data_IF_901383516931
#
_entry.id   IF_901383516931
#
_cell.length_a   1.000
_cell.length_b   1.000
_cell.length_c   1.000
_cell.angle_alpha   90.00
_cell.angle_beta   90.00
_cell.angle_gamma   90.00
#
_symmetry.space_group_name_H-M   'P 1'
#
loop_
_entity.id
_entity.type
_entity.pdbx_description
1 polymer ?
#
# COMPACT_ATOMS: atom_id res chain seq x y z
N UNK A 1 -13.92 -20.16 -7.24
CA UNK A 1 -15.19 -18.57 -6.52
C UNK A 1 -14.29 -18.53 -5.01
N UNK A 2 -14.64 -17.33 -4.49
CA UNK A 2 -14.15 -17.03 -3.48
C UNK A 2 -15.39 -16.73 -2.65
N UNK A 3 -15.65 -17.29 -1.45
CA UNK A 3 -16.57 -16.91 -1.05
C UNK A 3 -16.55 -16.16 -0.14
N UNK A 4 -17.40 -14.89 -0.07
CA UNK A 4 -17.01 -13.25 1.22
C UNK A 4 -18.64 -13.18 2.07
N UNK A 5 -18.06 -13.07 3.00
CA UNK A 5 -18.93 -13.13 4.10
C UNK A 5 -18.82 -11.79 5.08
N UNK A 6 -20.38 -11.14 4.60
CA UNK A 6 -20.43 -10.11 5.74
C UNK A 6 -21.21 -10.08 7.00
N UNK A 7 -20.38 -9.64 8.17
CA UNK A 7 -21.09 -9.65 9.59
C UNK A 7 -21.82 -8.15 9.91
N UNK A 8 -22.92 -7.82 9.86
CA UNK A 8 -23.07 -6.95 10.28
C UNK A 8 -24.20 -6.77 11.69
N UNK A 9 -23.52 -6.78 12.51
CA UNK A 9 -24.40 -6.18 14.41
C UNK A 9 -25.33 -4.81 13.75
N UNK A 10 -26.95 -5.21 13.87
CA UNK A 10 -27.43 -4.14 13.96
C UNK A 10 -28.77 -3.84 14.85
N UNK A 11 -29.39 -2.86 15.41
CA UNK A 11 -30.52 -2.96 16.27
C UNK A 11 -31.80 -3.86 15.30
N UNK A 12 -32.36 -4.00 16.29
CA UNK A 12 -33.45 -4.93 15.56
C UNK A 12 -34.87 -4.09 14.83
N UNK A 13 -34.21 -2.54 14.56
CA UNK A 13 -35.25 -1.18 14.71
C UNK A 13 -34.97 -1.06 13.23
N UNK A 14 -33.66 -1.14 12.88
CA UNK A 14 -32.88 -0.75 11.90
C UNK A 14 -33.15 -1.80 10.58
N UNK A 15 -33.00 -3.17 10.97
CA UNK A 15 -32.85 -4.28 10.20
C UNK A 15 -33.85 -4.65 9.11
N UNK A 16 -34.76 -4.35 8.69
CA UNK A 16 -36.08 -4.03 7.42
C UNK A 16 -35.40 -2.75 6.69
N UNK A 17 -35.23 -1.51 6.95
CA UNK A 17 -34.40 -0.45 6.35
C UNK A 17 -33.59 -0.61 6.06
N UNK A 18 -32.11 -1.51 6.76
CA UNK A 18 -31.01 -2.17 5.93
C UNK A 18 -31.05 -2.96 4.33
N UNK A 19 -32.03 -3.78 5.18
CA UNK A 19 -32.01 -5.18 3.91
C UNK A 19 -32.56 -4.18 2.55
N UNK A 20 -33.44 -4.05 2.90
CA UNK A 20 -34.25 -2.51 2.37
C UNK A 20 -33.25 -1.32 1.07
N UNK A 21 -32.48 -1.16 1.93
CA UNK A 21 -31.11 -0.48 1.19
C UNK A 21 -29.92 -1.21 0.70
N UNK A 22 -29.77 -2.66 1.02
CA UNK A 22 -29.07 -3.62 0.18
C UNK A 22 -29.72 -3.91 -0.97
N UNK A 23 -30.91 -4.58 -0.68
CA UNK A 23 -31.73 -4.51 -2.30
C UNK A 23 -31.76 -3.99 -3.29
N UNK A 24 -32.38 -2.17 -3.40
CA UNK A 24 -33.11 -0.77 -3.35
C UNK A 24 -31.39 -0.76 -4.41
N UNK A 25 -30.28 -0.74 -3.44
CA UNK A 25 -29.10 0.56 -3.82
C UNK A 25 -27.65 -0.58 -4.07
N UNK A 26 -27.63 -1.89 -3.66
CA UNK A 26 -26.55 -2.64 -3.01
C UNK A 26 -25.99 -3.71 -4.46
N UNK A 27 -27.29 -4.76 -4.39
CA UNK A 27 -27.14 -5.57 -4.68
C UNK A 27 -26.40 -5.46 -6.79
N UNK A 28 -27.53 -5.25 -7.59
CA UNK A 28 -27.50 -5.23 -8.50
C UNK A 28 -25.76 -4.49 -9.01
N UNK A 29 -25.35 -3.16 -8.29
CA UNK A 29 -24.86 -2.49 -8.71
C UNK A 29 -23.23 -3.60 -7.99
N UNK A 30 -23.41 -4.31 -6.69
CA UNK A 30 -22.25 -5.14 -6.57
C UNK A 30 -22.09 -6.78 -7.68
N UNK A 31 -23.19 -6.66 -7.82
CA UNK A 31 -23.12 -7.54 -9.40
C UNK A 31 -22.73 -7.28 -10.56
N UNK A 32 -22.88 -5.64 -10.55
CA UNK A 32 -21.97 -5.56 -12.41
C UNK A 32 -20.68 -5.27 -12.07
N UNK A 33 -19.89 -5.42 -10.39
CA UNK A 33 -18.36 -5.34 -10.47
C UNK A 33 -18.20 -6.91 -10.17
N UNK A 34 -19.05 -7.87 -10.23
CA UNK A 34 -18.33 -9.14 -9.90
C UNK A 34 -19.13 -9.56 -8.57
N UNK A 35 -19.64 -8.80 -7.80
CA UNK A 35 -19.96 -9.53 -6.89
C UNK A 35 -21.46 -9.94 -6.50
N UNK A 36 -21.63 -11.46 -6.56
CA UNK A 36 -22.62 -12.27 -6.54
C UNK A 36 -23.60 -12.61 -5.27
N UNK A 37 -24.52 -11.95 -4.75
CA UNK A 37 -25.49 -12.22 -3.81
C UNK A 37 -26.03 -13.51 -3.78
N UNK A 38 -25.83 -14.07 -2.72
CA UNK A 38 -26.43 -15.81 -2.93
C UNK A 38 -27.42 -15.68 -1.39
N UNK A 39 -27.48 -15.25 -0.02
CA UNK A 39 -28.26 -15.28 0.82
C UNK A 39 -28.12 -14.62 2.42
N UNK A 40 -29.39 -14.05 2.78
CA UNK A 40 -28.28 -13.63 3.70
C UNK A 40 -29.32 -14.36 4.94
N UNK A 41 -28.82 -14.44 6.05
CA UNK A 41 -29.24 -15.19 7.44
C UNK A 41 -29.21 -14.02 8.63
N UNK A 42 -30.01 -14.10 9.47
CA UNK A 42 -30.20 -13.39 10.64
C UNK A 42 -29.92 -14.38 12.16
N UNK A 43 -29.48 -14.01 12.94
CA UNK A 43 -29.09 -14.46 14.40
C UNK A 43 -29.05 -13.51 15.66
N UNK A 44 -29.59 -13.95 16.40
CA UNK A 44 -30.79 -14.87 16.47
C UNK A 44 -31.84 -14.55 15.41
N UNK A 45 -32.83 -15.79 15.26
CA UNK A 45 -34.02 -15.86 14.41
C UNK A 45 -35.05 -14.75 14.78
N UNK A 46 -34.69 -14.07 15.11
CA UNK A 46 -35.71 -12.73 15.55
C UNK A 46 -35.23 -11.47 16.08
N UNK A 47 -36.43 -10.46 15.53
CA UNK A 47 -35.78 -9.01 16.12
C UNK A 47 -35.64 -8.61 17.97
N UNK A 48 -34.48 -8.68 18.21
CA UNK A 48 -35.20 -8.08 19.36
C UNK A 48 -34.74 -6.46 19.94
N UNK A 49 -35.16 -6.18 20.95
CA UNK A 49 -36.10 -4.67 21.22
C UNK A 49 -35.03 -4.04 21.83
N UNK A 50 -34.08 -4.74 22.59
CA UNK A 50 -32.97 -4.21 23.59
C UNK A 50 -31.57 -4.53 23.16
N UNK A 51 -31.55 -5.36 22.25
CA UNK A 51 -29.76 -5.99 21.64
C UNK A 51 -29.67 -5.88 20.09
N UNK A 52 -28.57 -6.04 20.05
CA UNK A 52 -28.41 -6.33 18.30
C UNK A 52 -29.02 -7.56 17.76
N UNK A 53 -28.94 -7.91 16.48
CA UNK A 53 -29.08 -9.22 15.89
C UNK A 53 -27.56 -8.88 15.17
N UNK A 54 -27.56 -10.03 14.57
CA UNK A 54 -25.85 -10.30 13.24
C UNK A 54 -26.75 -10.67 12.46
N UNK A 55 -26.86 -9.48 10.79
CA UNK A 55 -27.35 -10.34 10.06
C UNK A 55 -25.62 -10.44 9.03
N UNK A 56 -25.65 -11.64 8.67
CA UNK A 56 -24.87 -12.06 7.74
C UNK A 56 -25.27 -12.09 6.04
N UNK A 57 -24.17 -11.81 5.59
CA UNK A 57 -24.34 -12.17 3.92
C UNK A 57 -23.73 -12.48 3.40
N UNK A 58 -24.10 -13.39 2.28
CA UNK A 58 -22.95 -14.24 1.77
C UNK A 58 -22.86 -13.87 0.51
N UNK A 59 -21.52 -13.80 -0.32
CA UNK A 59 -21.57 -12.99 -1.31
C UNK A 59 -20.23 -14.51 -2.35
N UNK A 60 -20.44 -14.38 -3.43
CA UNK A 60 -19.34 -15.07 -4.35
C UNK A 60 -18.42 -13.98 -5.14
N UNK A 61 -17.66 -13.94 -5.47
CA UNK A 61 -16.82 -13.48 -6.40
C UNK A 61 -16.04 -14.89 -7.57
N UNK A 62 -15.97 -14.99 -8.73
CA UNK A 62 -15.54 -15.92 -9.49
C UNK A 62 -14.01 -16.48 -9.05
N UNK A 63 -13.13 -15.81 -9.12
CA UNK A 63 -11.56 -15.95 -8.87
C UNK A 63 -10.98 -14.70 -8.62
N UNK A 64 -9.42 -14.67 -7.98
CA UNK A 64 -8.64 -13.68 -7.83
C UNK A 64 -9.11 -12.25 -8.20
N UNK A 65 -8.87 -12.91 -10.11
CA UNK A 65 -8.54 -11.70 -11.06
C UNK A 65 -10.04 -10.77 -11.09
N UNK A 66 -11.00 -11.78 -11.04
CA UNK A 66 -12.74 -10.98 -10.50
C UNK A 66 -12.38 -10.28 -9.33
N UNK A 67 -11.59 -10.72 -8.10
CA UNK A 67 -11.58 -10.00 -7.02
C UNK A 67 -11.09 -8.76 -7.28
N UNK A 68 -10.00 -8.52 -7.72
CA UNK A 68 -9.11 -7.22 -7.67
C UNK A 68 -9.85 -6.57 -8.73
N UNK A 69 -10.18 -7.02 -9.84
CA UNK A 69 -11.07 -6.12 -10.63
C UNK A 69 -12.56 -5.25 -9.95
N UNK A 70 -13.12 -5.96 -9.61
CA UNK A 70 -13.82 -5.53 -8.42
C UNK A 70 -13.69 -4.53 -7.41
N UNK A 71 -12.59 -5.34 -6.54
CA UNK A 71 -11.53 -3.85 -5.93
C UNK A 71 -11.22 -2.54 -6.53
N UNK A 72 -10.84 -3.16 -7.45
CA UNK A 72 -10.27 -1.75 -8.26
C UNK A 72 -11.28 -0.96 -8.83
N UNK A 73 -12.59 -1.31 -8.37
CA UNK A 73 -13.95 -0.16 -8.36
C UNK A 73 -14.30 0.59 -6.91
N UNK A 74 -13.60 -0.38 -5.74
CA UNK A 74 -13.97 0.22 -4.58
C UNK A 74 -13.65 1.68 -3.97
N UNK A 75 -12.79 2.45 -4.87
CA UNK A 75 -12.63 3.62 -5.07
C UNK A 75 -13.51 4.70 -5.54
N UNK A 76 -14.55 4.23 -6.18
CA UNK A 76 -15.98 4.88 -7.30
C UNK A 76 -16.48 5.54 -5.66
N UNK A 77 -16.14 6.58 -5.61
CA UNK A 77 -17.29 7.45 -3.79
C UNK A 77 -18.71 6.91 -3.98
N UNK A 78 -19.37 6.44 -5.17
CA UNK A 78 -20.76 6.02 -4.85
C UNK A 78 -20.71 4.53 -3.99
N UNK A 79 -19.48 3.46 -3.86
CA UNK A 79 -19.64 2.47 -2.91
C UNK A 79 -18.86 2.58 -1.55
N UNK A 80 -17.76 3.98 -1.26
CA UNK A 80 -17.95 4.18 -0.13
C UNK A 80 -19.23 5.25 0.77
N UNK A 81 -19.80 6.24 0.13
CA UNK A 81 -21.01 6.55 0.25
C UNK A 81 -21.95 5.29 0.96
N UNK A 82 -22.53 4.11 0.10
CA UNK A 82 -23.13 3.42 0.75
C UNK A 82 -22.67 2.81 1.89
N UNK A 83 -21.34 2.52 1.91
CA UNK A 83 -20.72 1.73 2.78
C UNK A 83 -20.88 2.47 4.53
N UNK A 84 -20.52 4.22 4.14
CA UNK A 84 -20.56 4.78 4.99
C UNK A 84 -22.22 5.19 5.59
N UNK A 85 -23.07 5.02 4.66
CA UNK A 85 -24.43 4.90 4.97
C UNK A 85 -24.72 3.81 6.18
N UNK A 86 -24.32 2.50 5.40
CA UNK A 86 -24.24 1.56 6.22
C UNK A 86 -23.90 1.38 7.63
N UNK A 87 -23.32 2.42 8.10
CA UNK A 87 -21.88 2.88 9.09
C UNK A 87 -23.28 3.52 10.01
N UNK A 88 -24.16 4.24 9.35
CA UNK A 88 -25.24 4.89 10.37
C UNK A 88 -25.91 4.34 10.92
N UNK A 89 -26.20 2.85 10.45
CA UNK A 89 -27.32 1.82 10.71
C UNK A 89 -26.89 1.12 11.74
N UNK A 90 -25.57 0.80 11.54
CA UNK A 90 -25.57 -0.71 12.18
C UNK A 90 -24.56 -0.45 13.56
N UNK A 91 -24.12 -1.30 14.43
CA UNK A 91 -23.27 -0.82 15.99
C UNK A 91 -22.03 -1.67 15.26
N UNK A 92 -21.61 -2.29 14.36
CA UNK A 92 -20.23 -2.87 13.84
C UNK A 92 -20.87 -3.64 12.27
N UNK A 93 -19.58 -3.56 11.63
CA UNK A 93 -19.01 -4.60 10.40
C UNK A 93 -18.36 -4.97 10.02
N UNK A 94 -18.17 -6.53 9.56
CA UNK A 94 -16.71 -6.46 9.07
C UNK A 94 -16.92 -7.71 7.60
N UNK A 95 -16.11 -7.75 6.98
CA UNK A 95 -15.75 -8.73 5.53
C UNK A 95 -14.91 -9.76 5.98
N UNK A 96 -15.20 -10.69 5.66
CA UNK A 96 -14.81 -11.83 5.69
C UNK A 96 -14.70 -12.79 4.66
N UNK A 97 -13.56 -13.50 4.42
CA UNK A 97 -13.28 -14.69 3.45
C UNK A 97 -13.40 -16.10 3.79
N UNK A 98 -14.12 -16.72 3.17
CA UNK A 98 -14.34 -18.15 3.82
C UNK A 98 -13.78 -18.98 2.15
N UNK A 99 -13.09 -19.87 3.63
CA UNK A 99 -13.11 -21.73 1.94
C UNK A 99 -13.05 -21.97 3.19
N UNK A 100 -13.52 -23.66 2.48
CA UNK A 100 -13.72 -24.86 3.66
C UNK A 100 -12.76 -25.66 4.14
N UNK A 101 -11.86 -25.56 3.16
CA UNK A 101 -10.34 -25.85 3.80
C UNK A 101 -9.25 -25.05 3.11
N UNK A 102 -8.15 -24.84 3.88
CA UNK A 102 -6.83 -23.93 4.04
C UNK A 102 -6.20 -24.52 2.42
N UNK A 103 -5.97 -23.49 1.42
CA UNK A 103 -5.01 -24.41 0.46
C UNK A 103 -3.82 -25.23 0.64
N UNK A 104 -3.62 -26.44 0.29
CA UNK A 104 -2.51 -26.91 0.41
C UNK A 104 -1.44 -26.76 -0.38
N UNK A 105 -1.67 -26.32 -1.07
CA UNK A 105 -0.50 -25.36 -2.76
C UNK A 105 0.26 -24.44 -1.81
N UNK A 106 -0.35 -23.63 -1.44
CA UNK A 106 0.10 -22.57 -0.69
C UNK A 106 1.36 -23.49 0.30
N UNK A 107 2.72 -22.57 0.48
CA UNK A 107 3.77 -22.70 1.17
C UNK A 107 3.24 -21.83 2.70
N UNK A 108 3.19 -23.11 4.22
CA UNK A 108 2.85 -22.38 5.15
C UNK A 108 3.32 -21.39 5.60
N UNK A 109 3.38 -20.73 6.33
CA UNK A 109 4.26 -19.49 7.11
C UNK A 109 5.64 -19.59 7.79
N UNK A 110 6.43 -19.08 6.66
CA UNK A 110 8.03 -19.24 7.23
C UNK A 110 8.19 -18.13 8.69
N UNK A 111 9.19 -18.80 9.53
CA UNK A 111 9.86 -17.97 10.74
C UNK A 111 10.92 -17.25 10.09
N UNK A 112 10.91 -15.93 9.90
CA UNK A 112 11.62 -14.71 9.12
C UNK A 112 12.51 -14.45 10.29
N UNK A 113 12.32 -14.47 11.52
CA UNK A 113 13.15 -13.84 12.46
C UNK A 113 14.84 -14.14 12.02
N UNK A 114 15.29 -15.18 10.90
CA UNK A 114 16.52 -15.00 10.49
C UNK A 114 17.07 -14.36 9.68
N UNK A 115 16.57 -13.64 8.82
CA UNK A 115 16.40 -12.76 8.03
C UNK A 115 16.06 -11.34 8.52
N UNK A 116 15.34 -11.23 10.00
CA UNK A 116 15.80 -9.72 10.11
C UNK A 116 16.79 -8.98 10.06
N UNK A 117 16.81 -7.66 9.75
CA UNK A 117 17.85 -6.97 9.64
C UNK A 117 17.95 -5.52 10.59
N UNK A 118 19.11 -4.96 11.14
CA UNK A 118 19.07 -3.09 11.13
C UNK A 118 19.61 -2.78 10.23
N UNK A 119 18.55 -1.68 9.84
CA UNK A 119 19.25 -0.75 8.87
C UNK A 119 19.59 0.50 9.68
N UNK A 120 20.69 1.02 9.46
CA UNK A 120 21.21 1.94 9.92
C UNK A 120 21.45 3.29 8.85
N UNK A 121 21.58 4.48 9.48
CA UNK A 121 21.49 5.44 8.52
C UNK A 121 20.33 6.22 7.94
N UNK A 122 20.41 7.36 7.47
CA UNK A 122 19.20 8.40 7.67
C UNK A 122 18.80 8.25 5.96
N UNK A 123 17.86 7.75 5.84
CA UNK A 123 17.17 7.38 4.42
C UNK A 123 16.07 8.18 3.81
N UNK A 124 16.54 8.39 2.75
CA UNK A 124 14.85 9.43 2.21
C UNK A 124 14.75 8.45 0.98
N UNK A 125 13.40 9.14 0.52
CA UNK A 125 12.58 8.37 -1.01
C UNK A 125 11.56 9.62 -1.44
N UNK A 126 11.90 9.56 -2.84
CA UNK A 126 10.67 10.21 -3.02
C UNK A 126 10.12 9.88 -4.68
N UNK A 127 8.76 9.89 -4.75
CA UNK A 127 8.33 9.70 -6.01
C UNK A 127 8.04 10.83 -6.77
N UNK A 128 9.00 11.36 -8.06
CA UNK A 128 8.92 12.15 -8.88
C UNK A 128 7.69 12.11 -10.34
N UNK A 129 6.81 13.31 -10.18
CA UNK A 129 6.22 13.46 -11.00
C UNK A 129 7.21 14.32 -12.17
N UNK A 130 6.99 13.92 -13.62
CA UNK A 130 7.40 14.89 -14.90
C UNK A 130 6.12 15.33 -14.79
N UNK A 131 6.51 16.94 -15.24
CA UNK A 131 5.69 17.92 -16.18
C UNK A 131 5.75 17.27 -17.81
N UNK A 132 4.43 17.86 -18.54
CA UNK A 132 3.80 17.55 -19.48
C UNK A 132 4.63 17.71 -20.87
N UNK A 133 5.24 18.84 -20.27
CA UNK A 133 5.79 19.63 -21.35
C UNK A 133 7.62 19.21 -21.46
N UNK A 134 7.91 18.42 -20.83
CA UNK A 134 9.20 18.24 -20.61
C UNK A 134 9.19 16.67 -21.15
N UNK A 135 10.65 17.24 -22.44
CA UNK A 135 11.11 16.25 -23.62
C UNK A 135 11.94 15.17 -22.98
N UNK A 136 12.30 14.48 -23.64
CA UNK A 136 13.31 13.20 -23.69
C UNK A 136 14.75 14.44 -23.19
N UNK A 137 15.17 14.68 -24.03
CA UNK A 137 16.87 15.35 -23.69
C UNK A 137 16.57 16.15 -22.48
N UNK A 138 15.52 16.82 -21.96
CA UNK A 138 15.22 17.45 -20.75
C UNK A 138 15.05 16.42 -19.27
N UNK A 139 14.63 15.26 -19.87
CA UNK A 139 14.38 13.99 -18.75
C UNK A 139 16.09 13.32 -18.64
N UNK A 140 16.74 13.14 -19.83
CA UNK A 140 18.29 13.09 -19.79
C UNK A 140 18.84 13.60 -18.34
N UNK A 141 18.91 15.21 -18.79
CA UNK A 141 19.27 16.43 -18.22
C UNK A 141 18.65 16.16 -16.41
N UNK A 142 17.54 15.84 -16.15
CA UNK A 142 16.98 15.71 -15.14
C UNK A 142 17.86 14.42 -14.43
N UNK A 143 17.28 13.08 -14.65
CA UNK A 143 18.28 11.80 -14.60
C UNK A 143 19.70 12.02 -14.15
N UNK A 144 20.55 12.91 -15.17
CA UNK A 144 21.36 13.38 -14.98
C UNK A 144 22.24 13.53 -13.66
N UNK A 145 21.58 14.86 -13.66
CA UNK A 145 21.44 15.88 -12.09
C UNK A 145 21.23 14.63 -10.98
N UNK A 146 20.09 13.83 -11.12
CA UNK A 146 19.63 13.03 -10.14
C UNK A 146 20.23 11.93 -9.50
N UNK A 147 21.44 11.41 -10.58
CA UNK A 147 22.24 10.59 -10.40
C UNK A 147 23.89 11.12 -9.93
N UNK A 148 24.06 12.23 -10.50
CA UNK A 148 25.30 12.76 -10.07
C UNK A 148 25.41 13.09 -8.48
N UNK A 149 23.93 13.28 -7.92
CA UNK A 149 23.89 13.88 -6.65
C UNK A 149 25.10 12.62 -5.56
N UNK A 150 25.16 11.35 -6.49
CA UNK A 150 25.60 10.41 -5.35
C UNK A 150 27.39 10.64 -5.66
N UNK A 151 28.19 11.80 -6.27
CA UNK A 151 29.23 11.90 -6.43
C UNK A 151 29.52 13.95 -5.34
N UNK A 152 28.11 14.45 -5.66
CA UNK A 152 28.37 15.81 -5.47
C UNK A 152 27.48 16.41 -4.13
N UNK A 153 26.65 15.59 -4.00
CA UNK A 153 26.43 15.83 -2.22
C UNK A 153 27.04 15.27 -1.32
N UNK A 154 27.60 16.41 -0.26
CA UNK A 154 28.71 15.51 0.79
C UNK A 154 27.87 15.22 1.30
N UNK A 155 28.94 14.23 1.81
CA UNK A 155 28.53 12.79 3.04
C UNK A 155 27.56 11.92 2.29
N UNK A 156 26.75 12.00 1.09
CA UNK A 156 25.96 10.69 0.57
C UNK A 156 26.46 9.50 0.69
N UNK A 157 25.66 8.48 1.21
CA UNK A 157 26.42 7.23 1.10
C UNK A 157 25.90 6.54 -0.38
N UNK A 158 25.06 6.41 -0.67
CA UNK A 158 24.09 6.13 -1.68
C UNK A 158 23.07 7.28 -2.21
N UNK A 159 22.58 6.52 -3.68
CA UNK A 159 22.26 7.37 -4.47
C UNK A 159 21.30 6.25 -5.63
N UNK A 160 20.18 6.23 -5.69
CA UNK A 160 19.48 5.39 -6.50
C UNK A 160 18.16 5.94 -6.96
N UNK A 161 18.54 6.37 -8.19
CA UNK A 161 17.17 6.63 -9.43
C UNK A 161 17.04 5.36 -10.48
N UNK A 162 15.45 5.17 -10.27
CA UNK A 162 14.76 4.16 -11.00
C UNK A 162 13.71 5.02 -11.69
N UNK A 163 13.57 4.75 -13.11
CA UNK A 163 11.78 4.56 -14.16
C UNK A 163 10.79 3.74 -13.31
N UNK A 164 10.10 4.36 -13.28
CA UNK A 164 8.58 3.40 -12.74
C UNK A 164 8.17 2.87 -13.91
N UNK A 165 7.90 1.57 -14.13
CA UNK A 165 7.56 0.63 -15.14
C UNK A 165 5.76 0.90 -15.75
N UNK A 166 4.86 1.83 -14.51
CA UNK A 166 3.73 2.17 -15.08
C UNK A 166 3.25 3.07 -13.81
N UNK A 167 3.66 4.57 -14.07
CA UNK A 167 3.56 5.18 -13.47
C UNK A 167 2.15 5.93 -13.24
N UNK A 168 1.15 5.14 -14.24
CA UNK A 168 -0.23 5.49 -13.91
C UNK A 168 -0.66 5.21 -12.54
N UNK A 169 -0.10 3.89 -11.89
CA UNK A 169 -0.40 3.10 -10.31
C UNK A 169 0.59 3.38 -9.27
N UNK A 170 1.57 5.00 -9.37
CA UNK A 170 2.58 5.19 -9.19
C UNK A 170 2.70 7.04 -8.78
N UNK A 171 3.09 7.62 -7.34
CA UNK A 171 2.23 8.88 -8.27
C UNK A 171 3.62 9.77 -8.76
N UNK A 172 4.66 8.70 -8.84
CA UNK A 172 5.65 9.86 -9.80
C UNK A 172 6.18 8.69 -11.15
N UNK A 173 7.09 9.00 -12.09
CA UNK A 173 7.44 8.45 -12.80
C UNK A 173 9.01 7.94 -12.35
N UNK A 174 9.59 8.39 -11.11
CA UNK A 174 10.73 7.47 -10.88
C UNK A 174 10.59 7.86 -9.42
N UNK A 175 11.47 6.50 -8.83
CA UNK A 175 11.51 6.65 -7.95
C UNK A 175 13.28 7.01 -7.50
N UNK A 176 13.64 8.27 -6.36
CA UNK A 176 14.75 8.28 -5.82
C UNK A 176 15.22 8.09 -4.40
N UNK A 177 16.05 7.36 -4.64
CA UNK A 177 16.09 6.73 -3.21
C UNK A 177 17.41 7.01 -2.36
N UNK A 178 17.66 7.68 -1.43
CA UNK A 178 19.33 8.75 -0.90
C UNK A 178 19.32 8.18 0.24
N UNK A 179 20.38 7.74 1.01
CA UNK A 179 21.23 7.17 1.78
C UNK A 179 22.25 8.69 2.70
N UNK A 180 22.37 8.39 3.31
CA UNK A 180 23.23 9.82 4.30
C UNK A 180 23.46 8.52 5.88
N UNK A 181 24.76 8.95 6.18
CA UNK A 181 25.19 8.36 7.40
C UNK A 181 24.06 8.64 8.68
N UNK A 182 23.53 10.11 9.05
CA UNK A 182 23.17 10.78 9.90
C UNK A 182 21.96 12.11 8.92
N UNK A 183 21.29 12.36 10.16
CA UNK A 183 20.46 13.66 9.88
C UNK A 183 21.00 14.72 9.15
N UNK A 184 22.16 15.14 10.18
CA UNK A 184 22.76 16.44 9.90
C UNK A 184 23.87 16.48 8.50
N UNK A 185 24.01 15.52 8.65
CA UNK A 185 24.83 15.25 6.93
C UNK A 185 23.98 15.22 5.56
N UNK A 186 22.77 14.61 5.73
CA UNK A 186 21.01 14.90 5.49
C UNK A 186 21.09 16.42 4.60
N UNK A 187 20.67 17.42 5.76
CA UNK A 187 20.14 18.67 6.20
C UNK A 187 21.89 19.34 5.74
N UNK A 188 22.80 19.16 5.83
CA UNK A 188 23.86 19.25 5.29
C UNK A 188 24.17 19.64 3.88
N UNK A 189 23.69 18.36 3.38
CA UNK A 189 23.78 18.21 2.17
C UNK A 189 22.54 19.07 1.23
N UNK A 190 21.40 19.33 1.68
CA UNK A 190 20.60 19.59 1.18
C UNK A 190 20.60 21.42 1.42
N UNK A 191 21.65 21.93 2.41
CA UNK A 191 21.80 23.05 2.23
C UNK A 191 23.21 23.23 1.40
N UNK A 192 23.89 22.15 0.64
CA UNK A 192 24.99 22.51 -0.09
C UNK A 192 24.60 23.29 -1.51
N UNK A 193 25.53 23.80 -2.27
CA UNK A 193 25.58 24.44 -3.56
C UNK A 193 25.27 23.03 -4.62
N UNK A 194 25.59 22.55 -4.65
CA UNK A 194 25.22 21.25 -6.13
C UNK A 194 23.29 21.06 -5.61
N UNK A 195 23.18 21.12 -4.30
CA UNK A 195 21.58 20.81 -4.28
C UNK A 195 20.20 22.04 -4.33
N UNK A 196 21.01 23.01 -4.33
CA UNK A 196 20.14 24.42 -4.01
C UNK A 196 20.13 24.80 -5.89
N UNK A 197 21.68 24.51 -6.26
CA UNK A 197 21.77 25.36 -7.82
C UNK A 197 21.40 24.15 -9.17
N UNK A 198 21.32 23.09 -8.48
CA UNK A 198 21.39 21.85 -9.39
C UNK A 198 20.13 20.90 -9.07
N UNK A 199 19.81 20.13 -7.97
CA UNK A 199 19.21 19.34 -8.08
C UNK A 199 17.66 19.87 -7.77
N UNK A 200 17.32 21.23 -6.30
CA UNK A 200 16.21 21.57 -6.35
C UNK A 200 15.97 22.40 -7.19
N UNK A 201 16.77 23.11 -8.32
CA UNK A 201 16.52 24.04 -9.36
C UNK A 201 16.11 23.10 -10.46
N UNK A 202 16.54 21.82 -10.81
CA UNK A 202 16.15 21.04 -11.88
C UNK A 202 14.44 19.86 -11.45
N UNK A 203 14.32 19.91 -10.07
CA UNK A 203 13.15 19.49 -9.59
C UNK A 203 12.29 20.54 -10.07
N UNK A 204 12.35 21.99 -9.59
CA UNK A 204 11.31 23.21 -9.57
C UNK A 204 11.07 22.96 -11.63
N UNK A 205 12.12 23.14 -11.80
CA UNK A 205 11.99 23.29 -13.43
C UNK A 205 10.84 22.05 -13.96
N UNK A 206 11.31 20.75 -13.85
CA UNK A 206 10.53 19.85 -14.58
C UNK A 206 9.61 18.92 -13.88
N UNK A 207 9.77 18.72 -12.28
CA UNK A 207 8.73 18.04 -11.88
C UNK A 207 7.74 18.39 -11.92
N UNK A 208 6.50 18.09 -11.61
CA UNK A 208 5.06 18.63 -11.27
C UNK A 208 5.08 18.51 -10.28
N UNK A 209 5.39 17.40 -9.67
CA UNK A 209 5.07 16.96 -7.68
C UNK A 209 5.94 15.94 -7.30
N UNK A 210 6.74 16.20 -6.40
CA UNK A 210 7.76 15.98 -5.99
C UNK A 210 7.06 15.04 -4.47
N UNK A 211 6.80 13.84 -4.38
CA UNK A 211 6.46 13.40 -3.07
C UNK A 211 7.63 13.15 -1.88
N UNK A 212 8.48 13.98 -1.25
CA UNK A 212 9.33 13.40 -1.00
C UNK A 212 9.91 13.34 0.48
N UNK A 213 10.23 12.10 1.31
CA UNK A 213 10.04 11.64 2.52
C UNK A 213 10.99 11.00 3.19
N UNK A 214 11.18 11.16 4.58
CA UNK A 214 12.43 10.76 5.19
C UNK A 214 11.80 9.32 6.14
N UNK A 215 12.16 8.09 6.29
CA UNK A 215 12.12 7.32 6.85
C UNK A 215 12.15 6.51 7.35
N UNK A 216 11.51 6.70 9.07
CA UNK A 216 11.90 5.58 9.78
C UNK A 216 11.52 3.94 9.90
N UNK A 217 12.80 3.22 9.90
CA UNK A 217 12.24 2.33 10.01
C UNK A 217 11.52 1.38 11.20
N UNK A 218 10.63 0.50 10.72
CA UNK A 218 9.93 0.35 11.42
C UNK A 218 10.79 -1.50 11.62
N UNK A 219 10.81 -2.10 10.68
CA UNK A 219 11.36 -3.28 10.52
C UNK A 219 11.98 -3.50 9.32
N UNK A 220 12.92 -4.84 9.12
CA UNK A 220 13.37 -4.89 7.86
C UNK A 220 13.79 -6.14 7.77
N UNK A 221 14.27 -6.96 6.33
CA UNK A 221 14.32 -7.93 6.75
C UNK A 221 14.96 -8.57 5.19
N UNK A 222 16.22 -9.32 5.37
CA UNK A 222 17.10 -9.29 3.57
C UNK A 222 16.84 -10.96 3.57
N UNK A 223 15.65 -11.48 2.56
CA UNK A 223 16.23 -13.36 2.38
C UNK A 223 17.45 -13.10 1.24
N UNK A 224 17.66 -12.07 0.01
CA UNK A 224 18.37 -12.49 -0.75
C UNK A 224 19.70 -11.15 -0.52
N UNK A 225 20.52 -10.89 0.07
CA UNK A 225 21.23 -9.69 0.09
C UNK A 225 22.05 -9.61 -1.03
N UNK A 226 22.29 -10.08 -2.12
CA UNK A 226 23.11 -10.39 -2.89
C UNK A 226 21.64 -9.82 -4.64
N UNK A 227 20.51 -10.00 -4.52
CA UNK A 227 19.87 -10.30 -5.20
C UNK A 227 20.37 -8.90 -6.48
N UNK A 228 20.36 -8.98 -7.56
CA UNK A 228 20.80 -8.36 -8.72
C UNK A 228 19.59 -9.09 -9.99
N UNK A 229 19.31 -7.20 -10.58
CA UNK A 229 18.64 -7.70 -11.98
C UNK A 229 17.68 -7.83 -11.74
N UNK A 230 16.36 -7.49 -10.25
CA UNK A 230 15.28 -7.25 -9.71
C UNK A 230 14.52 -6.45 -10.05
N UNK A 231 13.30 -6.60 -9.06
CA UNK A 231 12.31 -5.15 -9.08
C UNK A 231 12.18 -5.21 -7.83
N UNK A 232 12.48 -3.44 -7.70
CA UNK A 232 11.81 -2.91 -7.07
C UNK A 232 10.39 -2.45 -6.46
N UNK A 233 9.56 -2.46 -5.65
CA UNK A 233 8.24 -2.18 -5.02
C UNK A 233 8.35 -1.30 -3.88
N UNK A 234 8.28 0.14 -4.20
CA UNK A 234 7.91 1.16 -3.47
C UNK A 234 6.79 1.03 -3.17
N UNK A 235 5.88 1.27 -1.85
CA UNK A 235 4.02 1.60 -1.99
C UNK A 235 4.47 2.58 -0.55
N UNK A 236 3.23 3.50 -1.15
CA UNK A 236 3.50 4.80 0.09
C UNK A 236 1.91 4.47 0.49
N UNK A 237 1.50 4.39 1.52
CA UNK A 237 0.14 4.69 2.57
C UNK A 237 0.16 5.72 3.41
N UNK A 238 -1.07 6.05 3.49
CA UNK A 238 -1.96 6.95 4.42
C UNK A 238 -2.63 6.57 5.24
N UNK A 239 -2.51 6.85 6.64
CA UNK A 239 -3.51 6.45 7.59
C UNK A 239 -5.00 7.44 7.49
N UNK A 240 -6.26 7.08 7.43
CA UNK A 240 -7.04 7.66 7.36
C UNK A 240 -7.22 8.71 9.09
N UNK A 241 -8.10 10.21 8.73
CA UNK A 241 -7.81 10.76 9.87
C UNK A 241 -8.47 10.13 11.00
N UNK A 242 -7.83 10.53 12.38
CA UNK A 242 -8.49 9.60 13.27
C UNK A 242 -8.26 8.24 13.75
N UNK A 243 -7.71 7.47 12.46
CA UNK A 243 -6.70 6.57 13.09
C UNK A 243 -6.03 6.27 13.98
N UNK A 244 -6.66 5.58 15.56
CA UNK A 244 -6.21 5.40 16.70
C UNK A 244 -4.62 4.26 16.40
N UNK A 245 -3.62 4.61 17.99
CA UNK A 245 -1.99 3.95 17.41
C UNK A 245 -2.38 2.50 17.51
N UNK A 246 -3.37 1.72 18.49
CA UNK A 246 -3.68 0.81 18.31
C UNK A 246 -4.22 -0.25 17.06
N UNK A 247 -4.67 0.78 16.47
CA UNK A 247 -5.12 0.40 14.70
C UNK A 247 -3.61 0.35 14.04
N UNK A 248 -3.44 1.85 13.87
CA UNK A 248 -1.78 1.57 13.20
C UNK A 248 -0.90 0.45 13.73
N UNK A 249 -0.87 -0.09 14.87
CA UNK A 249 0.15 -1.26 15.20
C UNK A 249 -0.10 -2.42 14.36
N UNK A 250 -1.81 -2.59 14.32
CA UNK A 250 -2.11 -3.70 13.85
C UNK A 250 -1.78 -3.95 12.30
N UNK A 251 -2.02 -2.68 12.34
CA UNK A 251 -1.75 -2.51 10.58
C UNK A 251 -0.33 -2.68 10.14
N UNK A 252 0.62 -2.68 10.74
CA UNK A 252 1.91 -2.32 10.85
C UNK A 252 2.38 -4.05 10.71
N UNK A 253 1.89 -4.90 12.16
CA UNK A 253 1.72 -6.02 12.03
C UNK A 253 1.05 -6.84 11.00
N UNK A 254 0.20 -6.71 10.36
CA UNK A 254 -0.54 -7.13 9.65
C UNK A 254 0.72 -7.27 8.37
N UNK A 255 0.94 -5.72 7.75
CA UNK A 255 2.02 -5.91 6.55
C UNK A 255 3.14 -6.61 6.46
N UNK A 256 3.77 -6.49 7.68
CA UNK A 256 4.82 -7.62 7.98
C UNK A 256 4.68 -8.89 7.73
N UNK A 257 3.51 -9.34 8.30
CA UNK A 257 3.45 -10.74 8.43
C UNK A 257 3.63 -10.93 6.65
N UNK A 258 2.98 -10.24 6.08
CA UNK A 258 3.49 -10.95 4.13
C UNK A 258 4.65 -11.17 3.89
N UNK A 259 5.91 -11.00 4.60
CA UNK A 259 7.18 -11.48 4.27
C UNK A 259 7.27 -12.65 4.61
N UNK A 260 6.30 -13.51 5.65
CA UNK A 260 6.11 -14.32 6.09
C UNK A 260 4.95 -15.32 5.42
N UNK A 261 4.33 -14.93 4.60
CA UNK A 261 3.18 -15.59 3.85
C UNK A 261 3.66 -15.90 2.56
N UNK A 262 4.70 -14.92 2.15
CA UNK A 262 4.68 -14.91 0.51
C UNK A 262 6.04 -14.95 0.24
N UNK A 263 6.52 -16.11 -0.25
CA UNK A 263 8.16 -16.56 -0.28
C UNK A 263 9.04 -15.58 -1.02
N UNK A 264 8.04 -15.26 -2.21
CA UNK A 264 8.45 -13.88 -3.06
C UNK A 264 8.82 -12.86 -2.64
N UNK A 265 8.29 -12.28 -1.80
CA UNK A 265 8.96 -11.26 -1.15
C UNK A 265 10.19 -11.25 -0.04
N UNK A 266 11.85 -11.33 -1.56
CA UNK A 266 12.78 -11.71 -0.60
C UNK A 266 13.55 -10.75 0.18
N UNK A 267 13.36 -9.64 0.01
CA UNK A 267 14.07 -8.60 0.83
C UNK A 267 12.59 -7.40 0.91
N UNK A 268 12.49 -6.87 2.10
CA UNK A 268 11.40 -5.85 2.98
C UNK A 268 11.93 -4.76 3.60
N UNK A 269 11.24 -3.85 3.72
CA UNK A 269 11.31 -2.72 4.33
C UNK A 269 10.34 -2.13 4.93
N UNK A 270 9.43 -1.87 6.34
CA UNK A 270 8.53 -0.74 6.84
C UNK A 270 8.92 0.07 7.05
N UNK A 271 8.58 1.40 7.19
CA UNK A 271 9.30 2.66 7.61
C UNK A 271 7.64 3.51 7.38
N UNK A 272 7.62 4.59 8.71
CA UNK A 272 6.86 5.45 9.14
C UNK A 272 7.78 7.07 7.59
N UNK A 273 7.03 7.05 7.26
CA UNK A 273 7.02 8.22 6.76
C UNK A 273 6.74 9.86 7.67
N UNK A 274 7.82 10.59 7.34
CA UNK A 274 7.76 12.04 7.20
C UNK A 274 8.01 12.80 6.15
N UNK A 275 7.02 13.72 6.38
CA UNK A 275 7.81 14.74 4.74
C UNK A 275 8.72 15.53 5.08
N UNK A 276 9.60 15.87 4.04
CA UNK A 276 10.73 16.66 3.61
C UNK A 276 10.44 18.24 3.22
N UNK A 277 11.10 18.70 3.81
CA UNK A 277 11.10 20.27 3.40
C UNK A 277 10.98 20.88 1.51
N UNK A 278 11.56 19.52 0.94
CA UNK A 278 11.30 19.79 -0.36
C UNK A 278 10.13 18.94 -0.81
N UNK A 279 9.37 18.55 -0.69
CA UNK A 279 8.17 17.83 -0.88
C UNK A 279 7.33 19.43 -1.79
N UNK A 280 6.69 18.95 -2.86
CA UNK A 280 5.98 19.69 -3.11
C UNK A 280 4.45 19.22 -3.40
N UNK A 281 4.27 18.12 -3.29
CA UNK A 281 2.94 17.34 -3.69
C UNK A 281 2.24 18.23 -2.59
N UNK A 282 0.63 18.57 -3.37
CA UNK A 282 -0.42 18.84 -2.93
C UNK A 282 -1.54 17.61 -2.76
N UNK A 283 -1.23 17.39 -1.76
CA UNK A 283 -2.03 16.08 -0.92
C UNK A 283 -1.71 15.91 0.41
N UNK A 284 -2.43 15.25 1.29
CA UNK A 284 -2.61 14.54 2.63
C UNK A 284 -1.13 13.92 2.45
N UNK A 285 0.09 14.47 3.93
CA UNK A 285 0.70 13.49 3.79
C UNK A 285 1.01 11.90 4.05
N UNK A 286 2.09 11.57 3.50
CA UNK A 286 1.92 9.72 3.61
C UNK A 286 2.41 8.97 4.98
N UNK A 287 1.88 8.38 5.60
CA UNK A 287 2.25 7.70 6.93
C UNK A 287 3.56 6.49 6.62
N UNK A 288 3.45 5.91 5.86
CA UNK A 288 4.16 4.76 6.09
C UNK A 288 4.74 4.40 4.30
N UNK A 289 5.77 3.89 4.00
CA UNK A 289 6.35 3.07 2.47
C UNK A 289 6.94 1.77 3.34
N UNK A 290 5.95 0.88 2.65
CA UNK A 290 6.65 -0.20 2.28
C UNK A 290 7.32 -0.44 0.78
N UNK A 291 8.51 -1.03 0.98
CA UNK A 291 9.30 -1.38 -0.12
C UNK A 291 9.88 -3.15 0.28
N UNK A 292 9.91 -3.72 -1.02
CA UNK A 292 9.81 -4.39 -1.53
C UNK A 292 10.67 -5.17 -2.19
N UNK A 293 11.20 -5.96 -2.56
CA UNK A 293 12.21 -6.71 -3.34
C UNK A 293 12.00 -7.80 -4.41
N UNK A 294 11.33 -8.07 -5.58
CA UNK A 294 11.26 -9.19 -6.06
C UNK A 294 12.30 -9.91 -7.39
N UNK A 295 12.55 -10.70 -7.35
CA UNK A 295 13.42 -12.00 -8.88
C UNK A 295 13.14 -11.49 -9.72
N UNK A 296 11.92 -10.88 -9.83
CA UNK A 296 11.42 -10.40 -11.13
C UNK A 296 9.67 -9.72 -10.94
N UNK A 297 9.01 -9.26 -12.26
CA UNK A 297 8.15 -8.87 -12.25
C UNK A 297 6.70 -9.77 -12.10
N UNK A 298 6.90 -10.78 -12.84
CA UNK A 298 6.36 -12.00 -12.82
C UNK A 298 5.94 -12.42 -11.08
N UNK A 299 6.91 -12.34 -10.85
CA UNK A 299 6.64 -12.69 -8.87
C UNK A 299 5.44 -12.09 -8.16
N UNK A 300 5.84 -10.61 -8.71
CA UNK A 300 4.98 -9.14 -8.16
C UNK A 300 3.48 -9.98 -8.56
N UNK A 301 3.70 -9.41 -10.24
CA UNK A 301 1.79 -9.37 -10.73
C UNK A 301 0.97 -10.80 -10.64
N UNK A 302 1.80 -11.61 -10.33
CA UNK A 302 1.65 -12.66 -10.16
C UNK A 302 1.32 -13.48 -8.74
N UNK A 303 2.23 -14.21 -8.42
CA UNK A 303 2.37 -15.08 -6.88
C UNK A 303 1.71 -14.22 -6.10
N UNK A 304 2.08 -13.18 -5.50
CA UNK A 304 1.92 -11.80 -4.80
C UNK A 304 0.48 -11.22 -4.78
N UNK A 305 -0.29 -11.18 -6.20
CA UNK A 305 -1.30 -10.38 -6.05
C UNK A 305 -2.16 -11.87 -5.74
N UNK A 306 -1.67 -12.84 -6.36
CA UNK A 306 -3.04 -13.89 -5.87
C UNK A 306 -3.08 -14.61 -4.41
N UNK A 307 -1.96 -14.49 -3.39
CA UNK A 307 -1.83 -14.51 -2.17
C UNK A 307 -2.81 -14.19 -1.94
N UNK A 308 -4.05 -15.27 -0.82
CA UNK A 308 -5.03 -15.47 0.09
C UNK A 308 -4.47 -13.87 1.29
N UNK A 309 -2.81 -13.94 1.72
CA UNK A 309 -3.03 -13.12 2.79
C UNK A 309 -2.75 -11.83 2.20
N UNK A 310 -2.67 -11.71 0.61
CA UNK A 310 -2.39 -10.46 0.29
C UNK A 310 -3.81 -9.65 0.26
N UNK A 311 -4.47 -10.72 -0.58
CA UNK A 311 -6.39 -10.11 -0.72
C UNK A 311 -6.93 -10.30 0.47
N UNK A 312 -7.24 -11.01 0.82
CA UNK A 312 -8.32 -11.18 1.87
C UNK A 312 -7.47 -11.10 3.38
N UNK A 313 -6.34 -10.76 3.36
CA UNK A 313 -5.91 -10.42 4.62
C UNK A 313 -5.49 -8.82 4.96
N UNK A 314 -4.54 -8.43 4.48
CA UNK A 314 -4.15 -7.19 4.05
C UNK A 314 -4.90 -6.17 3.47
N UNK A 315 -5.69 -6.06 2.51
CA UNK A 315 -6.23 -5.67 1.32
C UNK A 315 -7.43 -4.90 2.58
N UNK A 316 -8.28 -5.55 3.25
CA UNK A 316 -9.02 -5.36 4.15
C UNK A 316 -9.13 -3.74 5.03
N UNK A 317 -7.34 -3.47 5.43
CA UNK A 317 -7.10 -2.20 5.56
C UNK A 317 -7.38 -1.07 4.66
N UNK A 318 -7.42 -1.57 3.43
CA UNK A 318 -7.82 -0.52 1.82
C UNK A 318 -9.07 -0.48 2.00
N UNK A 319 -9.89 -1.62 1.66
CA UNK A 319 -11.41 -1.70 1.81
C UNK A 319 -12.29 -0.80 2.24
N UNK A 320 -12.77 0.15 1.75
CA UNK A 320 -14.10 0.76 2.58
C UNK A 320 -15.37 -0.48 3.11
N UNK A 321 -15.08 -1.17 1.98
CA UNK A 321 -16.20 -2.47 2.06
C UNK A 321 -16.03 -3.22 3.27
N UNK A 322 -14.85 -3.42 3.86
CA UNK A 322 -14.32 -4.67 4.99
C UNK A 322 -15.10 -4.21 6.05
N UNK A 323 -15.23 -2.83 6.72
CA UNK A 323 -15.50 -2.56 7.87
C UNK A 323 -14.37 -2.35 9.05
N UNK A 324 -13.00 -2.63 8.49
CA UNK A 324 -12.36 -2.37 8.89
C UNK A 324 -10.81 -1.42 8.64
N UNK A 325 -11.52 -0.75 7.66
CA UNK A 325 -10.53 0.42 6.32
C UNK A 325 -10.07 1.56 7.40
N UNK A 326 -8.32 1.06 7.81
CA UNK A 326 -7.40 2.78 8.41
C UNK A 326 -7.00 3.18 7.24
N UNK A 327 -6.62 2.86 6.23
CA UNK A 327 -5.79 3.11 5.11
C UNK A 327 -6.79 3.66 4.31
N UNK A 328 -6.16 5.31 3.38
CA UNK A 328 -6.70 5.80 2.09
C UNK A 328 -6.68 5.10 1.14
N UNK A 329 -7.50 5.02 0.27
CA UNK A 329 -8.16 4.41 -0.42
C UNK A 329 -7.39 4.80 -1.88
N UNK A 330 -6.63 6.02 -1.62
CA UNK A 330 -5.34 6.26 -3.04
C UNK A 330 -3.93 5.89 -1.76
N UNK A 331 -3.31 5.31 -3.22
CA UNK A 331 -2.33 4.93 -2.46
C UNK A 331 -0.97 5.27 -4.32
N UNK A 332 0.25 5.29 -3.29
CA UNK A 332 1.16 5.25 -4.63
C UNK A 332 1.69 3.62 -4.63
N UNK A 333 2.10 3.05 -5.67
CA UNK A 333 2.50 1.75 -6.02
C UNK A 333 3.34 1.89 -7.03
N UNK A 334 4.38 2.33 -6.88
CA UNK A 334 5.54 2.09 -7.63
C UNK A 334 6.48 1.18 -7.60
N UNK A 335 7.03 0.75 -8.87
CA UNK A 335 7.86 -0.10 -8.87
C UNK A 335 9.03 -0.08 -10.31
N UNK A 336 9.95 -0.68 -10.12
CA UNK A 336 10.81 -0.42 -11.32
C UNK A 336 12.00 -1.50 -11.24
N UNK A 337 12.95 -1.27 -12.18
CA UNK A 337 14.15 -2.21 -12.25
C UNK A 337 14.76 -1.32 -11.41
N UNK A 338 15.56 -2.95 -10.69
CA UNK A 338 16.50 -2.91 -9.43
C UNK A 338 17.90 -3.48 -9.86
N UNK A 339 19.17 -2.96 -9.93
CA UNK A 339 20.07 -3.52 -10.92
C UNK A 339 20.98 -4.52 -9.31
N UNK A 340 20.93 -3.55 -8.11
CA UNK A 340 21.31 -4.84 -7.36
C UNK A 340 20.30 -4.22 -5.64
N UNK A 341 19.96 -5.24 -4.55
CA UNK A 341 19.42 -5.08 -3.39
C UNK A 341 19.57 -4.05 -2.94
N UNK A 342 18.78 -2.59 -2.64
CA UNK A 342 18.93 -1.19 -2.03
C UNK A 342 19.25 -1.92 -0.51
N UNK A 343 17.88 -2.56 -0.47
CA UNK A 343 17.79 -2.74 1.07
C UNK A 343 18.76 -3.82 1.73
N UNK A 344 19.27 -5.03 1.17
CA UNK A 344 20.55 -5.93 1.57
C UNK A 344 21.46 -5.03 1.76
N UNK A 345 21.93 -3.94 0.44
CA UNK A 345 22.95 -3.21 0.74
C UNK A 345 22.74 -2.57 1.95
N UNK A 346 21.89 -1.61 2.31
CA UNK A 346 21.55 -0.95 3.35
C UNK A 346 21.35 -1.37 4.81
N UNK A 347 21.29 -3.26 4.90
CA UNK A 347 21.61 -3.91 6.15
C UNK A 347 22.95 -4.41 6.19
N UNK A 348 22.88 -3.99 7.68
CA UNK A 348 24.19 -4.92 8.88
C UNK A 348 24.78 -6.33 8.57
#
# INVERSE_FOLDING_TARGET
MIEVQDRIEIAGDNLDGLLQLFHRDYIAQAAQRGLRFVEHRISPPVKLQSAPVTLWLRWQVEDTQAWWAMRAQSGDPGVARFWAQVDTLCVAREREYLCDSVPGELPGAEDVSRFQVTTHSYRETAQLSIKEDVDAEQRTVLEAILRDAAAELPGVERVELAANYAPEYAVGHYTWDILYPDRDTAEAAQRSAYWTNSVAAALERYCSACHALRLDTVNAGVRRKDLANGVKRTAFFRLLPGTGADTAQRFEQDLLEMARQIPDILNWRLSRAQVLPWDTADCAPWTYVWEQEFESLDGLLGPYMAHPHHWAHVDRWFDPESGKQAVDVNLSHAFSALEKSIIGAESN
#
